data_IF_657966688520
#
_entry.id   IF_657966688520
#
_cell.length_a   1.000
_cell.length_b   1.000
_cell.length_c   1.000
_cell.angle_alpha   90.00
_cell.angle_beta   90.00
_cell.angle_gamma   90.00
#
_symmetry.space_group_name_H-M   'P 1'
#
loop_
_entity.id
_entity.type
_entity.pdbx_description
1 polymer ?
#
# COMPACT_ATOMS: atom_id res chain seq x y z
N UNK A 1 -9.79 -39.16 2.12
CA UNK A 1 -9.09 -38.04 1.62
C UNK A 1 -9.08 -36.52 1.45
N UNK A 2 -8.06 -35.73 2.09
CA UNK A 2 -8.03 -34.58 2.35
C UNK A 2 -8.20 -34.03 0.72
N UNK A 3 -9.09 -33.48 0.18
CA UNK A 3 -9.09 -32.79 -1.14
C UNK A 3 -7.84 -31.64 -1.35
N UNK A 4 -6.95 -31.66 -2.39
CA UNK A 4 -5.82 -31.02 -2.44
C UNK A 4 -6.27 -29.80 -3.14
N UNK A 5 -6.90 -28.86 -2.80
CA UNK A 5 -7.40 -28.04 -3.34
C UNK A 5 -6.60 -27.01 -4.16
N UNK A 6 -6.23 -26.43 -5.18
CA UNK A 6 -4.96 -25.55 -5.84
C UNK A 6 -5.01 -24.39 -5.02
N UNK A 7 -3.48 -24.15 -5.12
CA UNK A 7 -3.24 -22.84 -3.84
C UNK A 7 -4.00 -21.50 -4.87
N UNK A 8 -3.85 -21.82 -5.66
CA UNK A 8 -4.78 -20.74 -6.64
C UNK A 8 -6.14 -20.36 -6.29
N UNK A 9 -6.75 -21.71 -5.43
CA UNK A 9 -8.00 -21.00 -4.98
C UNK A 9 -8.08 -20.92 -3.35
N UNK A 10 -7.13 -21.86 -2.63
CA UNK A 10 -6.59 -21.55 -1.41
C UNK A 10 -6.33 -20.11 -0.82
N UNK A 11 -5.89 -19.21 -2.19
CA UNK A 11 -5.49 -17.74 -1.86
C UNK A 11 -6.34 -16.88 -1.94
N UNK A 12 -7.74 -17.62 -1.99
CA UNK A 12 -9.46 -16.82 -2.50
C UNK A 12 -9.98 -17.09 -1.09
N UNK A 13 -9.95 -17.70 0.21
CA UNK A 13 -10.59 -18.29 1.22
C UNK A 13 -11.11 -19.38 1.17
N UNK A 14 -11.09 -20.51 -0.27
CA UNK A 14 -11.90 -21.65 -1.12
C UNK A 14 -11.89 -22.45 0.19
N UNK A 15 -12.34 -23.28 1.02
CA UNK A 15 -12.94 -24.55 1.54
C UNK A 15 -12.85 -25.47 1.56
N UNK A 16 -11.89 -26.91 1.32
CA UNK A 16 -12.35 -27.90 1.07
C UNK A 16 -13.94 -28.55 1.09
N UNK A 17 -14.97 -27.80 1.68
CA UNK A 17 -15.91 -28.09 1.89
C UNK A 17 -16.76 -27.20 0.39
N UNK A 18 -16.52 -26.26 0.47
CA UNK A 18 -17.15 -25.53 -0.63
C UNK A 18 -16.75 -26.14 -1.93
N UNK A 19 -15.14 -27.26 -2.07
CA UNK A 19 -15.17 -27.31 -3.25
C UNK A 19 -15.94 -29.05 -3.56
N UNK A 20 -16.08 -29.72 -2.34
CA UNK A 20 -16.97 -30.79 -2.20
C UNK A 20 -18.63 -30.60 -2.89
N UNK A 21 -18.97 -29.28 -2.02
CA UNK A 21 -20.41 -28.63 -2.31
C UNK A 21 -20.30 -28.30 -3.82
N UNK A 22 -19.56 -27.57 -4.39
CA UNK A 22 -19.73 -27.44 -5.47
C UNK A 22 -19.61 -28.80 -6.90
N UNK A 23 -18.75 -29.21 -6.40
CA UNK A 23 -18.27 -31.09 -7.08
C UNK A 23 -20.01 -31.60 -6.84
N UNK A 24 -20.31 -31.64 -5.57
CA UNK A 24 -21.50 -32.39 -5.92
C UNK A 24 -22.89 -31.21 -6.58
N UNK A 25 -22.60 -30.46 -6.82
CA UNK A 25 -23.62 -29.17 -7.61
C UNK A 25 -23.60 -29.61 -9.09
N UNK A 26 -22.52 -29.74 -9.34
CA UNK A 26 -22.14 -29.91 -10.99
C UNK A 26 -22.22 -31.46 -11.10
N UNK A 27 -22.33 -32.43 -10.18
CA UNK A 27 -22.88 -34.11 -10.80
C UNK A 27 -23.85 -34.14 -10.57
N UNK A 28 -25.08 -33.13 -10.06
CA UNK A 28 -26.26 -33.14 -9.89
C UNK A 28 -27.05 -32.71 -11.32
N UNK A 29 -25.89 -31.97 -11.95
CA UNK A 29 -26.77 -30.86 -13.06
C UNK A 29 -25.88 -31.63 -14.43
N UNK A 30 -24.85 -32.84 -14.24
CA UNK A 30 -24.39 -33.82 -15.30
C UNK A 30 -24.34 -35.29 -14.77
N UNK A 31 -25.20 -35.77 -15.75
CA UNK A 31 -25.06 -37.14 -16.14
C UNK A 31 -23.79 -38.06 -16.21
N UNK A 32 -23.01 -37.21 -15.45
CA UNK A 32 -21.30 -37.45 -15.91
C UNK A 32 -20.08 -37.21 -14.71
N UNK A 33 -19.12 -37.82 -14.56
CA UNK A 33 -18.36 -37.49 -13.42
C UNK A 33 -17.87 -36.18 -13.91
N UNK A 34 -17.64 -35.37 -12.68
CA UNK A 34 -17.27 -34.13 -13.28
C UNK A 34 -15.47 -34.05 -12.88
N UNK A 35 -14.95 -33.18 -13.88
CA UNK A 35 -13.62 -32.96 -13.51
C UNK A 35 -13.22 -32.07 -12.42
N UNK A 36 -12.56 -32.74 -11.63
CA UNK A 36 -12.23 -31.17 -10.45
C UNK A 36 -11.61 -30.32 -11.13
N UNK A 37 -10.94 -29.90 -12.23
CA UNK A 37 -10.66 -28.67 -13.38
C UNK A 37 -12.00 -27.94 -13.56
N UNK A 38 -12.99 -28.57 -13.85
CA UNK A 38 -14.61 -27.87 -14.15
C UNK A 38 -14.90 -27.15 -13.05
N UNK A 39 -14.30 -28.11 -11.90
CA UNK A 39 -14.85 -27.60 -10.40
C UNK A 39 -14.29 -26.13 -10.35
N UNK A 40 -13.00 -26.64 -10.48
CA UNK A 40 -12.11 -25.08 -9.81
C UNK A 40 -12.33 -23.81 -10.76
N UNK A 41 -12.50 -24.37 -12.07
CA UNK A 41 -12.93 -23.52 -13.36
C UNK A 41 -14.32 -22.50 -12.72
N UNK A 42 -14.98 -23.06 -12.27
CA UNK A 42 -16.63 -22.54 -12.10
C UNK A 42 -16.47 -22.05 -10.79
N UNK A 43 -15.75 -22.11 -9.78
CA UNK A 43 -15.18 -21.18 -8.61
C UNK A 43 -14.77 -20.18 -8.68
N UNK A 44 -13.90 -20.35 -9.53
CA UNK A 44 -13.04 -18.98 -10.04
C UNK A 44 -13.92 -18.04 -10.83
N UNK A 45 -14.94 -18.54 -11.94
CA UNK A 45 -16.36 -17.66 -12.25
C UNK A 45 -17.13 -17.44 -11.26
N UNK A 46 -17.66 -17.73 -9.76
CA UNK A 46 -18.45 -17.82 -9.01
C UNK A 46 -17.68 -16.45 -8.04
N UNK A 47 -16.25 -16.19 -8.01
CA UNK A 47 -15.72 -15.18 -7.30
C UNK A 47 -15.72 -14.22 -8.27
N UNK A 48 -15.45 -14.39 -9.71
CA UNK A 48 -15.28 -13.14 -9.82
C UNK A 48 -16.43 -12.37 -10.45
N UNK A 49 -18.19 -12.85 -10.30
CA UNK A 49 -19.07 -12.82 -9.50
C UNK A 49 -18.80 -11.93 -8.60
N UNK A 50 -18.81 -12.13 -7.60
CA UNK A 50 -18.76 -11.78 -6.13
C UNK A 50 -17.57 -10.46 -6.00
N UNK A 51 -17.28 -9.96 -7.10
CA UNK A 51 -15.58 -8.92 -6.53
C UNK A 51 -15.99 -7.94 -6.32
N UNK A 52 -15.12 -7.38 -5.05
CA UNK A 52 -16.38 -5.72 -4.06
C UNK A 52 -15.43 -5.13 -5.02
N UNK A 53 -13.58 -5.18 -5.56
CA UNK A 53 -12.57 -3.97 -5.82
C UNK A 53 -12.13 -4.69 -7.74
N UNK A 54 -11.71 -3.74 -7.96
CA UNK A 54 -10.83 -4.24 -9.49
C UNK A 54 -9.92 -4.75 -9.37
N UNK A 55 -8.71 -4.31 -7.64
CA UNK A 55 -7.77 -5.09 -7.71
C UNK A 55 -7.89 -6.82 -7.15
N UNK A 56 -9.31 -7.31 -6.70
CA UNK A 56 -9.83 -8.53 -6.83
C UNK A 56 -10.04 -9.43 -7.86
N UNK A 57 -10.66 -8.76 -9.04
CA UNK A 57 -10.43 -9.06 -9.97
C UNK A 57 -9.21 -8.93 -11.17
N UNK A 58 -8.43 -8.21 -11.09
CA UNK A 58 -7.02 -8.23 -11.38
C UNK A 58 -6.63 -9.65 -10.95
N UNK A 59 -6.42 -10.11 -9.97
CA UNK A 59 -5.98 -11.15 -9.19
C UNK A 59 -6.87 -12.24 -9.48
N UNK A 60 -8.48 -12.34 -9.70
CA UNK A 60 -8.89 -13.54 -9.92
C UNK A 60 -8.50 -13.91 -11.38
N UNK A 61 -8.34 -12.95 -12.53
CA UNK A 61 -8.50 -12.78 -13.78
C UNK A 61 -6.46 -13.61 -13.97
N UNK A 62 -6.10 -13.01 -13.32
CA UNK A 62 -4.39 -13.97 -13.02
C UNK A 62 -4.37 -15.33 -13.01
N UNK A 63 -5.10 -15.83 -11.83
CA UNK A 63 -4.84 -16.64 -11.59
C UNK A 63 -5.59 -17.79 -11.94
N UNK A 64 -6.93 -17.16 -12.86
CA UNK A 64 -7.90 -17.88 -14.15
C UNK A 64 -6.81 -17.99 -15.55
N UNK A 65 -5.91 -17.16 -15.62
CA UNK A 65 -4.42 -17.67 -16.64
C UNK A 65 -3.79 -18.00 -16.58
N UNK A 66 -2.82 -18.47 -15.24
CA UNK A 66 -2.12 -19.58 -14.58
C UNK A 66 -2.95 -20.88 -14.93
N UNK A 67 -3.76 -20.69 -14.21
CA UNK A 67 -5.02 -22.16 -14.62
C UNK A 67 -4.91 -23.26 -15.90
N UNK A 68 -5.41 -21.54 -16.50
CA UNK A 68 -5.53 -22.31 -18.41
C UNK A 68 -4.01 -22.39 -18.86
N UNK A 69 -3.10 -21.94 -18.59
CA UNK A 69 -1.55 -22.27 -19.18
C UNK A 69 -0.80 -23.47 -18.56
N UNK A 70 -1.24 -23.63 -17.18
CA UNK A 70 -1.14 -25.02 -16.59
C UNK A 70 -2.38 -26.17 -17.13
N UNK A 71 -2.96 -25.84 -17.95
CA UNK A 71 -3.60 -27.04 -18.63
C UNK A 71 -3.19 -26.87 -20.28
N UNK A 72 -2.33 -26.31 -20.93
CA UNK A 72 -2.05 -25.98 -21.81
C UNK A 72 -2.64 -25.09 -23.24
N UNK A 73 -3.99 -24.98 -22.15
CA UNK A 73 -5.10 -23.68 -23.04
C UNK A 73 -4.87 -22.36 -23.13
N UNK A 74 -5.15 -21.92 -23.88
CA UNK A 74 -4.85 -20.32 -24.18
C UNK A 74 -5.95 -19.08 -22.73
N UNK A 75 -4.66 -18.50 -22.37
CA UNK A 75 -5.01 -17.86 -21.36
C UNK A 75 -4.99 -16.73 -21.23
N UNK A 76 -4.54 -15.92 -22.70
CA UNK A 76 -4.26 -14.74 -23.02
C UNK A 76 -5.61 -13.57 -22.83
N UNK A 77 -6.79 -14.15 -23.52
CA UNK A 77 -8.05 -13.58 -22.63
C UNK A 77 -8.08 -12.62 -21.15
N UNK A 78 -7.65 -14.22 -20.29
CA UNK A 78 -7.64 -13.87 -18.89
C UNK A 78 -6.60 -12.95 -18.58
N UNK A 79 -4.83 -12.72 -19.12
CA UNK A 79 -4.25 -12.24 -18.41
C UNK A 79 -4.41 -10.19 -19.25
N UNK A 80 -5.64 -10.48 -20.26
CA UNK A 80 -6.04 -9.42 -20.74
C UNK A 80 -7.50 -8.48 -19.83
N UNK A 81 -8.03 -9.34 -19.19
CA UNK A 81 -9.11 -8.99 -18.28
C UNK A 81 -8.45 -8.79 -17.09
N UNK A 82 -7.39 -9.48 -16.55
CA UNK A 82 -6.16 -8.95 -15.51
C UNK A 82 -5.60 -7.78 -15.40
N UNK A 83 -5.05 -7.21 -17.01
CA UNK A 83 -4.65 -6.02 -16.91
C UNK A 83 -5.68 -5.03 -16.90
N UNK A 84 -6.79 -5.01 -17.52
CA UNK A 84 -7.68 -4.29 -17.86
C UNK A 84 -8.75 -3.58 -16.28
N UNK A 85 -8.40 -5.02 -15.31
CA UNK A 85 -8.72 -4.93 -14.16
C UNK A 85 -8.19 -3.73 -13.42
N UNK A 86 -6.78 -3.99 -13.25
CA UNK A 86 -5.90 -3.20 -12.81
C UNK A 86 -5.95 -1.39 -13.40
N UNK A 87 -5.92 -1.21 -14.94
CA UNK A 87 -5.94 0.04 -15.22
C UNK A 87 -7.70 0.85 -14.52
N UNK A 88 -8.63 -0.03 -13.99
CA UNK A 88 -9.94 0.36 -13.47
C UNK A 88 -9.70 0.41 -12.27
N UNK A 89 -8.78 -0.26 -11.69
CA UNK A 89 -8.16 0.09 -10.07
C UNK A 89 -7.80 1.20 -9.89
N UNK A 90 -6.28 1.74 -11.05
CA UNK A 90 -5.93 3.46 -11.34
C UNK A 90 -6.93 4.26 -11.49
N UNK A 91 -8.10 3.96 -12.42
CA UNK A 91 -9.03 5.06 -12.77
C UNK A 91 -9.51 5.19 -11.33
N UNK A 92 -10.18 4.08 -10.30
CA UNK A 92 -10.94 4.28 -9.53
C UNK A 92 -10.19 5.10 -8.73
N UNK A 93 -8.90 4.88 -8.50
CA UNK A 93 -7.62 5.85 -7.60
C UNK A 93 -7.54 7.09 -8.03
N UNK A 94 -8.13 7.79 -8.91
CA UNK A 94 -8.05 8.80 -9.60
C UNK A 94 -6.98 8.90 -10.37
N UNK A 95 -6.07 8.45 -10.79
CA UNK A 95 -5.12 7.92 -11.55
C UNK A 95 -5.65 8.57 -13.37
N UNK A 96 -4.43 9.62 -13.97
CA UNK A 96 -4.61 10.06 -15.19
C UNK A 96 -3.79 9.40 -16.42
N UNK A 97 -2.53 8.55 -15.98
CA UNK A 97 -1.46 8.25 -16.42
C UNK A 97 -0.76 7.12 -16.14
N UNK A 98 -0.42 6.23 -16.97
CA UNK A 98 0.19 5.43 -16.56
C UNK A 98 1.44 5.10 -17.78
N UNK A 99 2.40 4.17 -16.88
CA UNK A 99 3.76 3.73 -17.70
C UNK A 99 4.16 2.38 -18.24
N UNK A 100 4.07 2.05 -19.09
CA UNK A 100 4.60 0.15 -19.07
C UNK A 100 5.56 -0.15 -18.75
N UNK A 101 5.50 -0.94 -17.79
CA UNK A 101 6.84 -1.94 -17.74
C UNK A 101 7.17 -3.02 -18.08
N UNK A 102 8.02 -3.19 -19.05
CA UNK A 102 8.21 -4.85 -19.89
C UNK A 102 9.58 -5.08 -20.21
N UNK A 103 10.68 -4.69 -18.93
CA UNK A 103 12.00 -5.17 -18.73
C UNK A 103 11.99 -6.61 -19.16
N UNK A 104 11.38 -7.67 -17.87
CA UNK A 104 11.29 -9.20 -17.86
C UNK A 104 10.65 -9.72 -18.35
N UNK A 105 10.31 -9.13 -19.90
CA UNK A 105 9.58 -9.66 -20.61
C UNK A 105 10.24 -9.76 -22.31
N UNK A 106 9.83 -10.13 -23.01
CA UNK A 106 9.80 -10.55 -24.62
C UNK A 106 10.39 -9.37 -25.30
N UNK A 107 11.06 -9.64 -26.57
CA UNK A 107 12.10 -8.32 -26.78
C UNK A 107 10.54 -7.64 -27.86
N UNK A 108 9.50 -8.12 -28.22
CA UNK A 108 8.51 -7.19 -28.56
C UNK A 108 7.52 -6.21 -27.43
N UNK A 109 7.64 -6.85 -26.22
CA UNK A 109 7.41 -6.05 -25.17
C UNK A 109 8.32 -5.09 -24.62
N UNK A 110 9.74 -5.74 -24.99
CA UNK A 110 10.70 -4.20 -23.96
C UNK A 110 10.13 -3.48 -25.16
N UNK A 111 10.05 -3.44 -26.43
CA UNK A 111 9.46 -1.45 -27.46
C UNK A 111 8.42 -1.51 -26.92
N UNK A 112 7.66 -1.46 -26.07
CA UNK A 112 6.85 -1.18 -24.70
C UNK A 112 7.00 -0.10 -23.54
N UNK A 113 8.23 -0.86 -23.25
CA UNK A 113 9.00 -0.11 -22.33
C UNK A 113 9.37 1.14 -21.89
N UNK A 114 8.85 1.76 -21.00
CA UNK A 114 8.57 3.42 -20.45
C UNK A 114 7.65 4.11 -21.02
N UNK A 115 6.93 3.31 -22.08
CA UNK A 115 5.62 4.46 -22.66
C UNK A 115 4.87 4.72 -21.84
N UNK A 116 4.91 6.15 -21.75
CA UNK A 116 3.36 6.77 -20.86
C UNK A 116 2.39 7.41 -21.74
N UNK A 117 1.26 6.59 -21.02
CA UNK A 117 -0.20 6.36 -21.73
C UNK A 117 -1.12 7.06 -20.73
N UNK A 118 -2.01 8.23 -21.26
CA UNK A 118 -3.65 8.64 -20.54
C UNK A 118 -4.04 7.46 -20.32
N UNK A 119 -4.54 6.94 -19.21
CA UNK A 119 -5.29 6.11 -18.52
C UNK A 119 -6.29 5.67 -19.50
N UNK A 120 -7.01 6.12 -19.95
CA UNK A 120 -8.40 6.21 -20.75
C UNK A 120 -7.86 5.57 -22.37
N UNK A 121 -6.83 6.24 -22.51
CA UNK A 121 -6.23 5.94 -24.01
C UNK A 121 -5.46 3.96 -23.44
N UNK A 122 -5.41 3.77 -22.44
CA UNK A 122 -4.53 2.33 -22.18
C UNK A 122 -6.19 1.44 -21.83
N UNK A 123 -6.62 1.96 -21.51
CA UNK A 123 -8.04 1.32 -21.38
C UNK A 123 -8.61 0.95 -22.67
N UNK A 124 -8.77 2.11 -23.25
CA UNK A 124 -8.95 1.54 -25.15
C UNK A 124 -8.29 0.68 -25.67
N UNK A 125 -6.79 0.87 -25.70
CA UNK A 125 -5.94 0.18 -26.88
C UNK A 125 -5.49 -0.95 -25.96
N UNK A 126 -5.52 -1.41 -24.46
CA UNK A 126 -4.97 -2.00 -24.06
C UNK A 126 -3.51 -3.30 -24.28
N UNK A 127 -2.48 -2.18 -24.72
CA UNK A 127 -1.12 -2.26 -25.58
C UNK A 127 -0.73 -3.71 -24.51
N UNK A 128 -1.01 -3.76 -23.44
CA UNK A 128 -0.37 -4.84 -22.28
C UNK A 128 -1.54 -5.40 -21.87
N UNK A 129 -2.04 -6.86 -22.16
CA UNK A 129 -0.71 -7.81 -22.71
C UNK A 129 -0.64 -8.17 -23.97
N UNK A 130 0.94 -7.61 -24.88
CA UNK A 130 0.94 -7.36 -25.47
C UNK A 130 0.73 -8.71 -26.68
N UNK A 131 -0.10 -8.77 -27.69
CA UNK A 131 -0.42 -9.70 -28.59
C UNK A 131 0.63 -10.56 -29.76
N UNK A 132 1.90 -9.70 -29.62
CA UNK A 132 3.38 -9.81 -30.14
C UNK A 132 4.12 -10.48 -29.18
N UNK A 133 3.79 -11.35 -27.96
CA UNK A 133 4.29 -12.01 -27.19
C UNK A 133 4.92 -13.01 -27.39
N UNK A 134 6.09 -13.00 -27.35
CA UNK A 134 6.74 -14.85 -27.85
C UNK A 134 7.13 -15.19 -26.54
N UNK A 135 7.32 -14.53 -25.13
CA UNK A 135 7.26 -15.16 -23.86
C UNK A 135 6.29 -16.46 -23.72
N UNK A 136 6.64 -17.39 -22.87
CA UNK A 136 5.66 -18.60 -22.55
C UNK A 136 6.12 -18.98 -20.81
N UNK A 137 5.44 -19.54 -20.55
CA UNK A 137 5.19 -20.01 -18.84
C UNK A 137 5.37 -21.27 -18.50
N UNK A 138 4.52 -21.79 -18.50
CA UNK A 138 3.67 -23.53 -18.35
C UNK A 138 3.50 -24.03 -19.64
N UNK A 139 3.44 -23.36 -20.35
CA UNK A 139 3.10 -24.07 -21.88
C UNK A 139 3.27 -22.97 -23.12
N UNK A 140 3.23 -23.63 -24.48
CA UNK A 140 3.10 -22.75 -25.44
C UNK A 140 2.86 -21.93 -25.61
N UNK A 141 1.45 -21.43 -25.01
CA UNK A 141 0.70 -20.66 -25.33
C UNK A 141 1.56 -18.82 -24.35
N UNK A 142 0.98 -18.29 -25.46
CA UNK A 142 1.87 -16.68 -25.27
C UNK A 142 1.42 -16.08 -23.49
N UNK A 143 2.26 -16.15 -22.79
CA UNK A 143 2.62 -15.56 -21.47
C UNK A 143 3.49 -14.12 -21.44
N UNK A 144 2.84 -12.80 -21.39
CA UNK A 144 2.82 -11.58 -21.22
C UNK A 144 3.44 -11.43 -19.77
N UNK A 145 4.92 -11.31 -19.24
CA UNK A 145 5.04 -10.12 -17.78
C UNK A 145 4.91 -9.12 -17.65
N UNK A 146 4.60 -8.02 -18.74
CA UNK A 146 4.93 -6.60 -19.04
C UNK A 146 3.36 -6.18 -18.12
N UNK A 147 3.54 -4.97 -17.74
CA UNK A 147 2.77 -4.13 -16.52
C UNK A 147 2.69 -2.82 -16.99
N UNK A 148 1.25 -2.37 -16.07
CA UNK A 148 1.21 -0.95 -15.69
C UNK A 148 1.97 -0.53 -14.50
N UNK A 149 2.21 0.74 -14.36
CA UNK A 149 2.72 0.99 -13.03
C UNK A 149 2.09 2.55 -13.50
N UNK A 150 1.63 3.65 -11.95
CA UNK A 150 1.65 4.52 -11.80
C UNK A 150 2.63 5.55 -13.05
N UNK A 151 2.85 6.67 -13.63
CA UNK A 151 3.41 7.47 -14.25
C UNK A 151 3.71 8.67 -13.40
N UNK A 152 4.90 9.29 -12.77
CA UNK A 152 4.82 9.82 -12.36
C UNK A 152 4.68 11.43 -12.81
N UNK A 153 4.37 12.51 -11.98
CA UNK A 153 3.62 13.44 -12.97
C UNK A 153 4.32 14.62 -13.75
N UNK A 154 5.66 14.40 -13.79
CA UNK A 154 6.89 14.68 -14.26
C UNK A 154 7.52 13.85 -15.50
N UNK A 155 6.37 12.80 -15.80
CA UNK A 155 6.54 12.02 -17.21
C UNK A 155 6.03 12.42 -17.89
N UNK A 156 6.36 12.59 -18.80
CA UNK A 156 5.98 12.90 -20.43
C UNK A 156 4.55 11.96 -21.24
N UNK A 157 3.71 12.38 -21.51
CA UNK A 157 3.45 11.27 -22.55
C UNK A 157 4.28 10.95 -23.61
N UNK A 158 3.91 9.71 -24.15
CA UNK A 158 4.54 9.49 -24.98
C UNK A 158 3.90 9.35 -26.57
N UNK A 159 4.54 10.22 -27.45
CA UNK A 159 4.42 11.03 -28.35
C UNK A 159 3.45 10.16 -30.11
N UNK A 160 3.94 8.78 -29.84
CA UNK A 160 4.06 7.13 -30.57
C UNK A 160 2.46 6.20 -29.34
N UNK A 161 1.60 6.22 -29.51
CA UNK A 161 0.35 5.49 -28.80
C UNK A 161 0.99 3.81 -29.78
N UNK A 162 1.12 2.73 -28.80
CA UNK A 162 0.52 1.61 -29.35
C UNK A 162 -0.22 1.23 -30.52
N UNK A 163 -0.57 0.19 -31.32
CA UNK A 163 -1.63 -0.44 -31.85
C UNK A 163 -2.98 -0.41 -30.70
N UNK A 164 -4.17 -0.39 -30.69
CA UNK A 164 -4.87 -1.15 -29.87
C UNK A 164 -4.82 -2.21 -30.40
N UNK A 165 -5.18 -3.01 -29.09
CA UNK A 165 -6.03 -4.86 -29.39
C UNK A 165 -7.28 -4.83 -29.86
N UNK A 166 -7.33 -5.63 -31.24
CA UNK A 166 -8.48 -5.56 -31.85
C UNK A 166 -10.16 -5.65 -30.92
N UNK A 167 -9.81 -6.61 -30.13
CA UNK A 167 -10.47 -7.07 -29.14
C UNK A 167 -10.08 -6.73 -27.82
N UNK A 168 -10.89 -5.83 -26.72
CA UNK A 168 -10.70 -5.87 -25.38
C UNK A 168 -11.46 -6.25 -24.75
N UNK A 169 -11.65 -7.46 -24.00
CA UNK A 169 -12.89 -8.32 -23.01
C UNK A 169 -13.02 -7.06 -22.04
N UNK A 170 -14.57 -7.95 -21.82
CA UNK A 170 -15.39 -7.23 -20.98
C UNK A 170 -15.01 -7.84 -19.40
N UNK A 171 -15.58 -6.97 -18.79
CA UNK A 171 -14.79 -7.66 -17.17
C UNK A 171 -16.40 -7.05 -16.82
N UNK A 172 -16.58 -7.91 -15.72
CA UNK A 172 -17.97 -7.94 -14.82
C UNK A 172 -17.91 -6.35 -13.77
N UNK A 173 -18.91 -5.97 -13.63
CA UNK A 173 -19.28 -4.89 -12.92
C UNK A 173 -19.07 -5.23 -11.37
N UNK A 174 -18.33 -4.59 -10.26
CA UNK A 174 -18.37 -4.90 -9.04
C UNK A 174 -19.72 -5.01 -7.91
N UNK A 175 -19.61 -5.83 -7.00
CA UNK A 175 -20.97 -5.74 -6.29
C UNK A 175 -21.08 -4.90 -5.67
N UNK A 176 -22.27 -4.44 -5.76
CA UNK A 176 -22.67 -3.34 -4.57
C UNK A 176 -22.60 -3.64 -3.12
N UNK A 177 -21.79 -2.45 -2.15
CA UNK A 177 -21.64 -2.89 -1.28
C UNK A 177 -23.34 -2.48 -0.47
N UNK A 178 -23.68 -3.62 0.51
CA UNK A 178 -25.26 -3.21 1.05
C UNK A 178 -25.41 -2.30 1.92
N UNK A 179 -24.16 -1.75 2.60
CA UNK A 179 -24.10 -0.60 3.78
C UNK A 179 -24.28 0.87 4.03
N UNK A 180 -24.83 1.66 3.94
CA UNK A 180 -24.78 3.09 4.54
C UNK A 180 -25.81 3.92 3.43
N UNK A 181 -26.98 4.01 3.91
CA UNK A 181 -27.80 5.51 3.59
C UNK A 181 -28.78 5.80 5.36
N UNK A 182 -28.91 7.48 5.02
CA UNK A 182 -29.49 8.09 5.83
C UNK A 182 -28.87 9.02 6.61
N UNK A 183 -28.71 10.18 7.07
CA UNK A 183 -30.02 10.90 7.03
C UNK A 183 -29.96 12.67 6.71
N UNK A 184 -31.02 12.92 6.32
CA UNK A 184 -31.34 14.52 6.43
C UNK A 184 -32.47 14.97 6.23
N UNK A 185 -33.68 15.45 6.84
CA UNK A 185 -33.23 17.05 7.44
C UNK A 185 -34.56 17.89 7.97
N UNK A 186 -34.53 18.79 8.21
CA UNK A 186 -35.70 20.00 9.57
C UNK A 186 -35.61 19.88 10.14
N UNK A 187 -35.97 20.61 11.11
CA UNK A 187 -36.88 22.38 10.85
C UNK A 187 -36.21 23.07 11.81
N UNK A 188 -36.93 24.68 11.43
CA UNK A 188 -36.16 25.24 12.30
C UNK A 188 -37.57 26.26 12.08
N UNK A 189 -38.07 26.65 13.85
CA UNK A 189 -38.68 27.41 14.29
C UNK A 189 -39.14 27.65 15.48
N UNK A 190 -38.29 26.73 16.64
CA UNK A 190 -38.70 26.77 18.48
C UNK A 190 -37.20 27.71 18.31
N UNK A 191 -36.77 28.45 17.58
CA UNK A 191 -35.28 28.83 17.64
C UNK A 191 -35.28 29.26 18.76
N UNK A 192 -35.17 30.80 18.59
CA UNK A 192 -34.96 31.72 19.53
C UNK A 192 -35.22 31.76 21.23
N UNK A 193 -35.94 31.44 21.86
CA UNK A 193 -35.71 30.84 22.84
C UNK A 193 -35.11 29.67 23.35
N UNK A 194 -34.75 28.84 22.67
CA UNK A 194 -34.56 27.73 22.75
C UNK A 194 -32.63 27.88 22.01
N UNK A 195 -32.35 28.74 21.51
CA UNK A 195 -30.65 29.33 21.82
C UNK A 195 -30.53 30.40 22.71
N UNK A 196 -31.02 31.00 23.09
CA UNK A 196 -30.41 31.53 24.68
C UNK A 196 -30.21 30.39 25.73
N UNK A 197 -30.78 29.50 25.77
CA UNK A 197 -30.98 28.49 26.69
C UNK A 197 -29.92 27.15 25.74
N UNK A 198 -29.49 27.00 25.13
CA UNK A 198 -28.49 26.27 24.34
C UNK A 198 -27.17 27.04 23.96
N UNK A 199 -27.56 27.96 23.95
CA UNK A 199 -26.03 28.76 24.57
C UNK A 199 -25.30 28.77 25.46
N UNK A 200 -26.21 29.26 26.30
CA UNK A 200 -25.62 29.06 28.15
C UNK A 200 -25.00 27.71 28.35
N UNK A 201 -25.92 26.86 27.76
CA UNK A 201 -25.34 25.46 28.02
C UNK A 201 -23.99 24.64 26.80
N UNK A 202 -23.87 25.46 25.87
CA UNK A 202 -22.95 25.06 25.04
C UNK A 202 -21.66 26.27 25.66
N UNK A 203 -22.16 27.15 26.28
CA UNK A 203 -20.99 27.88 26.52
C UNK A 203 -20.30 27.54 28.10
N UNK A 204 -21.62 26.47 28.74
CA UNK A 204 -21.15 25.44 29.90
C UNK A 204 -20.47 24.70 29.36
N UNK A 205 -20.90 23.86 28.74
CA UNK A 205 -19.76 22.33 27.79
C UNK A 205 -18.55 22.70 27.44
N UNK A 206 -18.84 23.90 26.63
CA UNK A 206 -17.31 24.56 25.70
C UNK A 206 -16.31 24.46 26.60
N UNK A 207 -16.57 25.69 27.85
CA UNK A 207 -15.92 26.27 28.89
C UNK A 207 -15.31 25.24 29.61
N UNK A 208 -15.82 23.72 30.38
CA UNK A 208 -16.07 22.17 30.98
C UNK A 208 -14.93 21.82 29.82
N UNK A 209 -15.40 21.69 28.71
CA UNK A 209 -14.41 20.43 27.84
C UNK A 209 -13.25 21.05 27.67
N UNK A 210 -12.68 22.74 27.24
CA UNK A 210 -11.59 23.36 27.31
C UNK A 210 -10.85 23.12 28.91
N UNK A 211 -11.59 23.34 29.48
CA UNK A 211 -10.84 23.09 31.19
C UNK A 211 -10.81 21.41 31.40
N UNK A 212 -11.49 20.44 30.85
CA UNK A 212 -11.16 19.40 31.28
C UNK A 212 -10.18 18.93 30.24
N UNK A 213 -9.81 19.38 28.83
CA UNK A 213 -8.97 19.54 27.76
C UNK A 213 -7.51 19.84 28.55
N UNK A 214 -7.55 20.60 29.31
CA UNK A 214 -6.10 21.57 30.09
C UNK A 214 -5.95 20.52 30.77
N UNK A 215 -6.79 20.35 32.12
CA UNK A 215 -6.69 18.97 33.08
C UNK A 215 -5.71 17.75 32.62
N UNK A 216 -6.26 17.30 31.37
CA UNK A 216 -5.68 15.70 30.85
C UNK A 216 -4.51 16.55 30.41
N UNK A 217 -4.26 17.64 29.42
CA UNK A 217 -2.70 17.99 29.27
C UNK A 217 -1.36 18.92 29.99
N UNK A 218 -2.09 19.02 31.45
CA UNK A 218 -1.56 18.97 32.08
C UNK A 218 -0.08 17.66 32.58
N UNK A 219 -0.55 16.50 32.15
CA UNK A 219 0.37 15.52 32.32
C UNK A 219 1.21 15.17 31.42
N UNK A 220 1.25 16.09 30.00
CA UNK A 220 1.85 15.30 29.34
C UNK A 220 2.83 17.13 28.70
N UNK A 221 1.79 18.13 29.32
CA UNK A 221 2.49 19.85 28.57
C UNK A 221 2.25 20.66 29.78
N UNK A 222 2.91 20.50 31.42
CA UNK A 222 2.29 21.26 32.44
C UNK A 222 2.35 23.01 31.98
N UNK A 223 2.55 23.55 31.09
CA UNK A 223 2.71 24.98 30.32
C UNK A 223 1.34 25.08 29.55
N UNK A 224 1.02 24.14 28.68
CA UNK A 224 -0.12 24.25 28.03
C UNK A 224 -1.71 23.75 28.11
N UNK A 225 -1.02 22.48 29.86
CA UNK A 225 -2.45 22.34 30.15
C UNK A 225 -3.05 23.66 31.13
N UNK A 226 -1.90 24.18 32.10
CA UNK A 226 -1.72 25.26 32.66
C UNK A 226 -2.52 26.37 32.41
N UNK A 227 -2.23 26.74 30.64
CA UNK A 227 -2.28 27.50 29.90
C UNK A 227 -3.83 27.68 29.86
N UNK A 228 -4.36 26.40 28.95
CA UNK A 228 -5.75 25.83 28.85
C UNK A 228 -6.62 26.28 29.85
N UNK A 229 -6.42 26.06 31.18
CA UNK A 229 -7.00 25.99 32.66
C UNK A 229 -7.58 27.29 32.64
N UNK A 230 -5.71 28.69 32.67
CA UNK A 230 -6.60 29.35 32.68
C UNK A 230 -7.32 30.47 31.75
N UNK A 231 -6.92 30.20 30.44
CA UNK A 231 -7.50 30.97 29.45
C UNK A 231 -9.36 30.38 29.33
N UNK A 232 -9.67 28.65 29.95
CA UNK A 232 -11.29 28.81 30.24
C UNK A 232 -12.03 29.58 30.93
N UNK A 233 -11.78 29.93 32.40
CA UNK A 233 -12.44 30.24 33.40
C UNK A 233 -13.03 31.38 33.16
N UNK A 234 -12.50 32.16 32.38
CA UNK A 234 -13.12 34.08 32.04
C UNK A 234 -14.52 33.30 30.94
N UNK A 235 -14.85 32.46 30.39
CA UNK A 235 -15.27 31.68 29.60
C UNK A 235 -17.02 31.36 30.34
N UNK A 236 -16.63 30.84 31.34
CA UNK A 236 -18.25 30.51 32.27
C UNK A 236 -19.11 31.70 32.64
N UNK A 237 -20.41 30.99 31.83
CA UNK A 237 -21.43 31.91 32.08
C UNK A 237 -21.29 33.41 33.09
N UNK A 238 -21.58 32.83 34.44
CA UNK A 238 -21.42 33.57 35.11
C UNK A 238 -20.01 34.87 35.46
N UNK A 239 -18.97 34.20 35.19
CA UNK A 239 -17.95 35.18 34.91
C UNK A 239 -17.72 36.38 33.25
N UNK A 240 -18.76 35.31 32.81
CA UNK A 240 -18.36 36.22 31.24
C UNK A 240 -19.56 37.58 30.75
N UNK A 241 -20.66 36.94 31.86
CA UNK A 241 -21.69 38.36 32.19
C UNK A 241 -21.02 39.58 32.77
N UNK A 242 -19.81 39.12 33.81
CA UNK A 242 -19.12 40.37 34.64
C UNK A 242 -18.53 40.69 33.41
N UNK A 243 -17.38 40.07 32.52
CA UNK A 243 -16.47 40.61 31.59
C UNK A 243 -17.12 41.27 30.44
N UNK A 244 -17.71 41.06 29.79
CA UNK A 244 -18.97 41.69 28.81
C UNK A 244 -19.33 42.98 29.48
N UNK A 245 -18.92 43.44 30.64
CA UNK A 245 -19.29 44.74 31.79
C UNK A 245 -18.39 45.51 31.39
N UNK A 246 -17.30 44.99 31.34
CA UNK A 246 -15.58 45.83 31.11
C UNK A 246 -15.35 45.95 29.60
N UNK A 247 -15.70 45.12 28.79
CA UNK A 247 -14.82 44.85 27.38
C UNK A 247 -15.85 44.88 26.24
N UNK A 248 -16.72 46.05 25.71
CA UNK A 248 -17.75 46.02 24.99
C UNK A 248 -17.86 45.67 23.93
N UNK A 249 -16.31 45.48 23.30
CA UNK A 249 -15.90 44.61 21.91
C UNK A 249 -16.54 42.72 22.31
N UNK A 250 -17.44 42.61 23.29
CA UNK A 250 -17.22 40.93 23.40
C UNK A 250 -18.68 40.94 23.35
N UNK A 251 -19.91 41.65 22.28
CA UNK A 251 -20.93 42.18 21.94
C UNK A 251 -21.20 40.96 21.46
N UNK A 252 -20.91 40.71 20.27
CA UNK A 252 -21.54 38.95 19.40
C UNK A 252 -20.99 37.90 20.01
N UNK A 253 -21.59 36.94 19.48
CA UNK A 253 -20.99 35.74 19.70
C UNK A 253 -20.12 35.11 18.92
N UNK A 254 -19.78 35.17 17.62
CA UNK A 254 -18.32 35.26 17.32
C UNK A 254 -16.91 35.60 17.98
N UNK A 255 -16.95 36.53 18.20
CA UNK A 255 -15.74 37.70 19.00
C UNK A 255 -15.71 36.45 20.34
N UNK A 256 -16.62 36.15 21.21
CA UNK A 256 -16.61 34.85 22.29
C UNK A 256 -15.51 33.60 21.71
N UNK A 257 -16.33 33.06 20.28
CA UNK A 257 -16.00 31.90 19.95
C UNK A 257 -14.35 31.90 19.64
N UNK A 258 -14.39 32.88 18.90
CA UNK A 258 -12.89 33.47 18.16
C UNK A 258 -11.43 33.64 19.34
N UNK A 259 -11.82 34.22 20.80
CA UNK A 259 -11.14 34.14 21.75
C UNK A 259 -10.64 32.98 22.19
N UNK A 260 -11.64 32.14 22.44
CA UNK A 260 -11.92 30.73 23.11
C UNK A 260 -11.25 30.14 21.83
N UNK A 261 -10.83 30.03 21.10
CA UNK A 261 -10.19 29.32 19.71
C UNK A 261 -8.74 29.82 19.75
N UNK A 262 -8.42 30.90 19.71
CA UNK A 262 -7.10 31.92 20.05
C UNK A 262 -6.23 31.28 21.07
N UNK A 263 -6.96 30.97 21.89
CA UNK A 263 -6.53 30.35 23.36
C UNK A 263 -6.35 28.73 22.83
N UNK A 264 -7.20 27.98 22.74
CA UNK A 264 -6.65 26.09 22.31
C UNK A 264 -5.57 26.41 21.33
N UNK A 265 -5.78 27.69 19.96
CA UNK A 265 -4.45 27.37 18.88
C UNK A 265 -3.21 27.87 19.75
N UNK A 266 -3.06 28.75 20.71
CA UNK A 266 -1.70 28.96 21.60
C UNK A 266 -1.12 28.07 22.15
N UNK A 267 -1.97 27.25 23.12
CA UNK A 267 -1.60 25.71 23.67
C UNK A 267 -1.00 24.86 23.09
N UNK A 268 -2.15 24.67 21.80
CA UNK A 268 -1.75 23.66 20.52
C UNK A 268 -0.44 24.00 20.08
N UNK A 269 -0.02 24.73 20.04
CA UNK A 269 1.13 25.76 19.52
C UNK A 269 2.28 25.61 20.75
N UNK A 270 2.34 25.59 22.18
CA UNK A 270 3.10 25.24 22.76
C UNK A 270 3.07 23.80 23.32
N UNK A 271 2.21 23.12 22.75
CA UNK A 271 2.30 21.21 22.98
C UNK A 271 2.94 20.96 21.57
N UNK A 272 2.66 21.36 20.80
CA UNK A 272 3.73 21.55 19.36
C UNK A 272 5.04 21.61 19.86
N UNK A 273 5.52 23.24 20.18
CA UNK A 273 6.58 23.34 20.33
C UNK A 273 7.54 22.43 21.70
N UNK A 274 6.41 22.02 22.28
CA UNK A 274 7.02 21.06 23.23
C UNK A 274 7.41 19.96 22.80
N UNK A 275 7.19 18.99 22.00
CA UNK A 275 6.78 17.73 21.07
C UNK A 275 8.27 18.67 20.06
N UNK A 276 8.31 19.35 19.14
CA UNK A 276 10.02 19.69 18.96
C UNK A 276 10.38 19.78 19.59
N UNK A 277 10.88 20.53 20.53
CA UNK A 277 11.85 20.41 21.70
C UNK A 277 11.87 18.59 22.36
N UNK A 278 11.43 18.06 22.41
CA UNK A 278 11.53 16.95 22.68
C UNK A 278 12.35 15.97 21.65
N UNK A 279 11.22 16.20 20.63
CA UNK A 279 12.18 15.59 19.25
C UNK A 279 13.58 15.97 18.86
N UNK A 280 13.85 17.44 19.18
CA UNK A 280 15.07 17.64 19.16
C UNK A 280 16.42 17.33 20.48
N UNK A 281 15.52 16.94 21.36
CA UNK A 281 16.54 16.33 22.59
C UNK A 281 16.83 14.57 22.57
N UNK A 282 15.48 14.13 22.24
CA UNK A 282 15.67 12.82 21.62
C UNK A 282 16.56 12.30 20.86
N UNK A 283 16.99 13.03 20.20
CA UNK A 283 17.70 13.08 18.40
C UNK A 283 19.21 12.91 19.45
N UNK A 284 19.33 13.30 20.35
CA UNK A 284 21.00 13.45 20.70
C UNK A 284 21.30 12.60 21.72
N UNK A 285 20.52 11.04 21.88
CA UNK A 285 21.09 10.18 22.77
C UNK A 285 21.88 9.06 21.20
N UNK A 286 23.16 8.61 21.29
CA UNK A 286 23.70 8.18 20.42
C UNK A 286 23.54 8.35 19.19
N UNK A 287 23.62 9.04 18.64
CA UNK A 287 24.10 9.16 16.85
C UNK A 287 24.77 7.89 16.60
N UNK A 288 23.85 6.92 16.50
CA UNK A 288 24.53 5.85 15.28
C UNK A 288 24.12 6.05 14.21
N UNK A 289 25.81 6.58 13.48
CA UNK A 289 25.69 6.83 11.64
C UNK A 289 25.17 5.05 11.31
N UNK A 290 24.10 5.19 10.59
CA UNK A 290 24.46 4.34 9.25
C UNK A 290 25.58 4.00 8.55
N UNK A 291 26.04 3.09 8.45
CA UNK A 291 27.23 2.83 7.43
C UNK A 291 26.34 3.19 5.59
N UNK A 292 27.87 4.33 5.52
CA UNK A 292 27.53 4.40 3.75
C UNK A 292 27.03 2.83 3.10
N UNK A 293 26.59 2.79 2.09
CA UNK A 293 26.29 2.08 0.83
C UNK A 293 26.39 2.63 -0.72
N UNK A 294 26.51 1.42 -1.39
CA UNK A 294 26.77 2.51 -2.74
C UNK A 294 25.66 1.27 -3.96
N UNK A 295 25.14 1.39 -4.56
CA UNK A 295 24.34 0.65 -5.63
C UNK A 295 24.78 0.29 -6.33
N UNK A 296 24.64 -1.51 -6.67
CA UNK A 296 25.54 -1.93 -7.95
C UNK A 296 24.34 -2.71 -8.90
N UNK A 297 23.50 -3.04 -8.59
CA UNK A 297 22.46 -3.17 -9.37
C UNK A 297 20.88 -3.01 -9.14
N UNK A 298 20.07 -2.67 -9.91
CA UNK A 298 18.54 -2.53 -9.54
C UNK A 298 17.84 -2.89 -10.57
N UNK A 299 17.22 -4.15 -10.42
CA UNK A 299 16.45 -5.23 -11.31
C UNK A 299 15.20 -4.63 -10.61
N UNK A 300 14.15 -4.59 -11.74
CA UNK A 300 12.81 -4.83 -11.58
C UNK A 300 12.13 -6.21 -12.04
N UNK A 301 11.55 -6.61 -10.92
CA UNK A 301 11.00 -7.94 -10.64
C UNK A 301 9.60 -7.94 -10.79
N UNK A 302 8.95 -7.11 -11.08
CA UNK A 302 6.91 -6.28 -10.88
C UNK A 302 6.65 -8.13 -11.62
N UNK A 303 5.64 -7.85 -11.38
CA UNK A 303 4.61 -8.75 -11.71
C UNK A 303 3.17 -8.30 -12.07
N UNK A 304 2.66 -9.10 -13.06
CA UNK A 304 1.18 -8.38 -13.23
C UNK A 304 0.41 -8.10 -12.26
N UNK A 305 0.11 -8.49 -10.77
CA UNK A 305 -0.29 -8.34 -9.71
C UNK A 305 0.59 -7.39 -8.59
N UNK A 306 1.48 -7.03 -8.67
CA UNK A 306 1.95 -6.23 -7.80
C UNK A 306 3.87 -5.69 -8.39
N UNK A 307 3.87 -4.39 -8.68
CA UNK A 307 5.21 -4.08 -8.96
C UNK A 307 6.46 -4.01 -7.74
N UNK A 308 7.36 -4.63 -8.27
CA UNK A 308 8.58 -5.08 -7.31
C UNK A 308 9.91 -4.27 -8.08
N UNK A 309 10.56 -4.27 -7.25
CA UNK A 309 12.14 -3.82 -7.28
C UNK A 309 13.49 -4.76 -6.17
N UNK A 310 13.91 -5.30 -7.10
CA UNK A 310 14.99 -5.64 -6.20
C UNK A 310 16.49 -4.53 -6.71
N UNK A 311 17.12 -4.34 -5.16
CA UNK A 311 18.37 -3.49 -5.75
C UNK A 311 19.41 -4.34 -4.64
N UNK A 312 20.73 -4.50 -5.38
CA UNK A 312 21.77 -5.28 -5.09
C UNK A 312 22.35 -3.99 -4.25
N UNK A 313 23.09 -4.00 -3.28
CA UNK A 313 24.17 -2.73 -2.57
C UNK A 313 25.57 -3.64 -2.16
N UNK A 314 26.30 -2.74 -1.77
CA UNK A 314 27.66 -3.38 -0.86
C UNK A 314 27.32 -2.48 0.47
N UNK A 315 28.17 -2.52 1.46
CA UNK A 315 28.31 -1.59 1.79
C UNK A 315 29.26 -1.85 3.46
N UNK A 316 30.84 -2.00 2.87
CA UNK A 316 31.87 -2.51 3.73
C UNK A 316 32.19 -2.28 4.91
N UNK A 317 31.50 -0.88 5.34
CA UNK A 317 31.69 -0.84 7.49
C UNK A 317 30.58 -0.83 7.78
N UNK A 318 29.63 -2.15 7.02
CA UNK A 318 28.29 -2.66 8.14
C UNK A 318 28.84 -4.46 8.45
N UNK A 319 29.94 -4.20 9.60
CA UNK A 319 30.64 -5.33 10.10
C UNK A 319 29.49 -6.70 10.50
N UNK A 320 28.65 -5.35 11.52
CA UNK A 320 27.86 -6.43 12.40
C UNK A 320 26.47 -6.65 11.92
N UNK A 321 25.97 -8.06 12.33
CA UNK A 321 24.29 -8.25 11.58
C UNK A 321 23.23 -7.55 11.80
N UNK A 322 23.34 -6.63 12.73
CA UNK A 322 22.57 -5.51 13.02
C UNK A 322 22.80 -3.96 12.50
N UNK A 323 24.17 -3.61 11.85
CA UNK A 323 24.65 -2.56 10.78
C UNK A 323 23.71 -2.97 9.60
N UNK A 324 24.13 -4.47 9.37
CA UNK A 324 23.91 -4.79 7.82
C UNK A 324 22.44 -4.99 7.92
N UNK A 325 21.26 -4.99 8.70
CA UNK A 325 19.86 -4.89 8.59
C UNK A 325 19.39 -3.80 9.03
N UNK A 326 20.17 -2.65 9.54
CA UNK A 326 19.71 -1.17 9.38
C UNK A 326 20.30 -0.73 8.42
N UNK A 327 21.31 -1.22 7.67
CA UNK A 327 21.62 -0.43 6.11
C UNK A 327 20.49 -1.16 5.03
N UNK A 328 20.55 -2.31 5.31
CA UNK A 328 19.24 -2.54 3.98
C UNK A 328 17.95 -2.42 4.22
N UNK A 329 17.39 -1.89 5.62
CA UNK A 329 16.41 -1.44 5.93
C UNK A 329 16.23 0.12 5.35
N UNK A 330 17.37 0.98 5.87
CA UNK A 330 17.62 2.23 5.24
C UNK A 330 17.36 3.12 4.08
N UNK A 331 18.33 1.96 3.23
CA UNK A 331 18.24 1.65 1.88
C UNK A 331 16.86 1.64 1.37
N UNK A 332 16.23 0.43 1.62
CA UNK A 332 15.03 0.15 1.59
C UNK A 332 13.91 1.21 1.07
N UNK A 333 14.09 2.37 2.57
CA UNK A 333 13.38 3.04 2.80
C UNK A 333 13.48 4.35 2.01
N UNK A 334 14.94 4.69 1.34
CA UNK A 334 15.50 5.78 0.85
C UNK A 334 15.33 5.63 -0.52
N UNK A 335 15.09 4.12 -0.97
CA UNK A 335 15.03 3.69 -2.84
C UNK A 335 13.14 4.15 -2.94
N UNK A 336 12.60 3.59 -1.96
CA UNK A 336 11.10 3.85 -1.86
C UNK A 336 10.66 5.41 -1.85
N UNK A 337 11.56 5.97 -0.76
CA UNK A 337 11.73 7.61 -0.95
C UNK A 337 11.91 7.90 -2.14
N UNK A 338 12.95 7.78 -2.95
CA UNK A 338 13.79 8.52 -4.25
C UNK A 338 12.46 7.84 -5.13
N UNK A 339 11.99 7.15 -5.41
CA UNK A 339 10.81 6.67 -6.45
C UNK A 339 9.50 7.27 -6.15
N UNK A 340 9.54 7.83 -5.10
CA UNK A 340 8.10 8.64 -4.65
C UNK A 340 7.59 9.89 -5.93
N UNK A 341 5.88 8.66 -6.04
CA UNK A 341 4.91 9.45 -6.62
C UNK A 341 4.87 10.56 -5.67
N UNK A 342 4.24 11.81 -6.96
CA UNK A 342 3.67 12.92 -5.65
C UNK A 342 2.77 12.52 -4.93
N UNK A 343 1.81 11.29 -4.94
CA UNK A 343 0.70 10.23 -3.91
C UNK A 343 2.10 9.50 -3.26
N UNK A 344 2.37 9.98 -1.83
CA UNK A 344 3.03 9.27 -0.93
C UNK A 344 2.21 7.43 -0.82
N UNK A 345 0.65 7.73 -1.16
CA UNK A 345 -0.61 6.69 -0.89
C UNK A 345 -0.09 5.58 -2.12
N UNK A 346 0.79 6.20 -2.89
CA UNK A 346 0.57 5.46 -4.58
C UNK A 346 2.16 5.39 -4.94
N UNK A 347 3.24 4.50 -4.03
CA UNK A 347 4.64 4.42 -5.02
C UNK A 347 4.60 4.10 -6.23
N UNK A 348 5.82 4.43 -7.03
CA UNK A 348 5.71 3.57 -8.30
C UNK A 348 6.48 2.03 -7.88
N UNK A 349 6.98 1.64 -6.84
CA UNK A 349 6.98 0.01 -6.59
C UNK A 349 6.16 0.02 -5.47
N UNK A 350 5.47 -0.95 -5.17
CA UNK A 350 4.92 -1.67 -4.02
C UNK A 350 5.41 -2.64 -2.96
N UNK A 351 6.38 -3.06 -3.57
CA UNK A 351 7.81 -3.32 -2.80
C UNK A 351 9.09 -3.28 -3.41
N UNK A 352 9.86 -3.35 -2.04
CA UNK A 352 11.12 -3.32 -2.63
C UNK A 352 11.97 -4.17 -1.88
N UNK A 353 12.98 -5.77 -2.25
CA UNK A 353 13.97 -6.06 -2.04
C UNK A 353 15.51 -5.58 -2.33
N UNK A 354 16.43 -5.05 -0.91
CA UNK A 354 17.09 -4.53 -0.76
C UNK A 354 18.39 -5.98 -0.08
N UNK A 355 19.32 -6.71 -1.27
CA UNK A 355 20.49 -7.59 -1.00
C UNK A 355 21.68 -6.77 -0.76
N UNK A 356 22.08 -6.61 0.97
CA UNK A 356 23.42 -6.36 1.26
C UNK A 356 24.20 -7.53 0.72
N UNK A 357 25.43 -7.35 -0.92
CA UNK A 357 26.20 -8.36 -1.24
C UNK A 357 27.49 -8.41 -0.36
N UNK A 358 28.31 -8.86 -0.36
CA UNK A 358 29.69 -9.30 0.50
C UNK A 358 30.59 -8.47 -0.32
N UNK A 359 30.66 -8.61 -1.65
CA UNK A 359 31.54 -7.43 -2.16
C UNK A 359 31.08 -7.29 -3.67
N UNK A 360 31.52 -6.28 -4.90
CA UNK A 360 31.21 -5.80 -6.28
C UNK A 360 31.37 -6.66 -6.75
N UNK A 361 32.21 -7.59 -6.53
CA UNK A 361 32.47 -8.56 -7.77
C UNK A 361 31.63 -10.02 -7.56
N UNK A 362 31.15 -9.94 -6.43
CA UNK A 362 30.47 -11.61 -6.04
C UNK A 362 28.78 -11.03 -6.15
N UNK A 363 28.93 -9.65 -6.72
CA UNK A 363 27.09 -9.37 -6.52
C UNK A 363 26.16 -10.48 -7.85
N UNK A 364 24.97 -10.82 -7.00
CA UNK A 364 24.27 -11.77 -7.79
C UNK A 364 24.77 -13.62 -7.94
N UNK A 365 25.61 -13.42 -7.29
CA UNK A 365 26.19 -14.66 -6.86
C UNK A 365 26.19 -15.65 -5.46
N UNK A 366 25.33 -15.07 -5.30
CA UNK A 366 24.46 -15.36 -3.96
C UNK A 366 25.34 -16.01 -2.39
N UNK A 367 26.51 -14.49 -2.55
CA UNK A 367 27.35 -13.94 -1.44
C UNK A 367 26.84 -13.04 -0.15
N UNK A 368 24.57 -12.86 0.05
CA UNK A 368 24.27 -11.90 0.55
C UNK A 368 24.71 -12.28 2.30
N UNK A 369 25.31 -10.70 2.54
CA UNK A 369 25.24 -10.76 4.26
C UNK A 369 23.89 -10.21 4.77
N UNK A 370 23.06 -9.68 4.09
CA UNK A 370 21.18 -9.59 4.69
C UNK A 370 20.95 -9.19 3.50
N UNK A 371 19.52 -9.22 3.70
CA UNK A 371 18.29 -9.45 2.89
C UNK A 371 17.08 -8.21 3.95
N UNK A 372 16.50 -7.04 3.31
CA UNK A 372 15.10 -6.47 3.52
C UNK A 372 14.46 -6.40 2.33
N UNK A 373 13.22 -6.95 2.46
CA UNK A 373 11.88 -6.95 1.75
C UNK A 373 11.07 -5.82 2.40
N UNK A 374 11.03 -4.60 1.67
CA UNK A 374 9.67 -3.79 2.47
C UNK A 374 8.21 -3.86 2.01
N UNK A 375 7.08 -3.81 2.37
CA UNK A 375 5.73 -3.81 1.67
C UNK A 375 5.42 -2.74 2.95
N UNK A 376 5.17 -1.55 2.25
CA UNK A 376 4.38 0.03 3.32
C UNK A 376 2.70 -0.70 3.34
N UNK A 377 2.25 -1.57 2.69
CA UNK A 377 0.36 -1.69 2.53
C UNK A 377 0.32 -2.87 3.41
N UNK A 378 1.47 -3.78 3.92
CA UNK A 378 1.64 -5.08 4.60
C UNK A 378 1.34 -6.08 4.11
N UNK A 379 1.62 -6.11 2.81
CA UNK A 379 0.47 -7.23 1.89
C UNK A 379 1.77 -8.08 1.58
N UNK A 380 3.13 -7.89 2.13
CA UNK A 380 4.13 -8.94 2.33
C UNK A 380 5.16 -9.02 0.67
N UNK A 381 5.62 -9.98 0.17
CA UNK A 381 5.93 -10.39 -1.55
C UNK A 381 4.65 -10.43 -2.47
N UNK A 382 3.73 -11.04 -2.29
CA UNK A 382 2.64 -11.24 -3.22
C UNK A 382 1.74 -10.64 -3.19
N UNK A 383 1.73 -9.60 -2.24
CA UNK A 383 0.70 -8.66 -2.44
C UNK A 383 -0.65 -9.30 -1.87
N UNK A 384 -1.63 -8.73 -2.62
CA UNK A 384 -3.40 -8.74 -2.60
C UNK A 384 -2.96 -10.65 -2.59
N UNK A 385 -2.79 -10.76 -3.56
CA UNK A 385 -2.61 -12.72 -4.11
C UNK A 385 -2.20 -13.31 -3.29
N UNK A 386 -2.35 -12.92 -1.52
CA UNK A 386 -2.41 -14.23 -1.02
C UNK A 386 -3.03 -13.54 0.86
N UNK A 387 -3.80 -14.64 0.99
CA UNK A 387 -4.59 -14.06 1.94
C UNK A 387 -4.10 -15.05 3.33
N UNK A 388 -2.92 -15.55 2.57
CA UNK A 388 -2.07 -16.12 3.90
C UNK A 388 -1.21 -15.23 4.75
N UNK A 389 -1.31 -15.23 6.44
CA UNK A 389 -0.78 -15.06 7.15
C UNK A 389 0.91 -14.50 7.12
N UNK A 390 1.28 -15.54 6.90
CA UNK A 390 2.64 -15.61 6.36
C UNK A 390 3.38 -14.81 5.63
N UNK A 391 2.40 -14.25 4.64
CA UNK A 391 2.72 -13.03 3.82
C UNK A 391 2.16 -11.73 4.17
N UNK A 392 1.46 -11.81 5.76
CA UNK A 392 1.10 -10.30 6.01
C UNK A 392 1.97 -9.49 6.93
N UNK A 393 2.41 -8.97 6.08
CA UNK A 393 4.14 -7.99 7.03
C UNK A 393 4.10 -6.90 5.90
N UNK A 394 4.92 -6.03 6.78
CA UNK A 394 5.55 -4.43 6.19
C UNK A 394 7.25 -4.88 6.16
N UNK A 395 7.49 -5.63 6.96
CA UNK A 395 9.10 -6.12 7.10
C UNK A 395 9.41 -7.36 7.00
N UNK A 396 10.31 -7.92 6.35
CA UNK A 396 10.82 -9.47 6.04
C UNK A 396 12.41 -8.70 5.51
N UNK A 397 13.41 -9.23 7.00
CA UNK A 397 14.87 -8.81 7.01
C UNK A 397 15.66 -10.04 7.42
N UNK A 398 16.65 -10.28 6.68
CA UNK A 398 17.45 -11.67 7.12
C UNK A 398 18.94 -10.84 7.15
N UNK A 399 19.70 -11.52 7.98
CA UNK A 399 21.25 -10.83 8.23
C UNK A 399 21.92 -11.98 8.77
N UNK A 400 23.04 -11.67 7.94
CA UNK A 400 23.99 -12.51 8.38
C UNK A 400 25.12 -12.46 9.30
N UNK A 401 25.69 -13.57 10.76
CA UNK A 401 26.79 -12.71 11.38
C UNK A 401 28.07 -13.18 11.01
N UNK A 402 27.89 -13.59 9.72
CA UNK A 402 29.49 -14.30 9.25
C UNK A 402 30.52 -13.07 9.07
N UNK A 403 31.44 -13.05 8.76
CA UNK A 403 32.54 -11.84 9.12
C UNK A 403 33.40 -12.46 7.67
N UNK A 404 33.22 -11.25 6.76
CA UNK A 404 33.79 -11.73 5.44
C UNK A 404 34.97 -10.77 5.19
N UNK A 405 35.75 -11.34 4.24
CA UNK A 405 36.98 -10.32 3.41
C UNK A 405 36.60 -10.47 1.94
N UNK A 406 36.19 -9.59 1.61
CA UNK A 406 35.17 -9.10 0.09
C UNK A 406 36.05 -9.83 -1.07
N UNK A 407 37.40 -9.75 -1.36
CA UNK A 407 38.39 -10.37 -1.70
C UNK A 407 38.71 -11.87 -1.72
N UNK A 408 38.37 -12.23 -0.97
CA UNK A 408 38.89 -13.50 -0.75
C UNK A 408 38.08 -14.84 -0.58
N UNK A 409 38.24 -15.36 -1.82
CA UNK A 409 37.02 -16.62 -2.30
C UNK A 409 36.35 -17.97 -1.11
N UNK A 410 37.73 -18.08 -0.05
CA UNK A 410 37.21 -18.78 0.49
C UNK A 410 36.69 -18.11 1.88
N UNK A 411 37.04 -17.07 2.29
CA UNK A 411 36.06 -15.88 3.09
C UNK A 411 34.18 -16.09 2.92
N UNK A 412 34.43 -15.39 1.49
CA UNK A 412 32.98 -15.29 0.70
C UNK A 412 32.22 -17.00 0.92
N UNK A 413 32.36 -17.93 1.17
CA UNK A 413 32.03 -19.50 0.74
C UNK A 413 31.48 -19.75 2.51
N UNK A 414 31.72 -18.98 3.42
CA UNK A 414 31.50 -18.58 4.71
C UNK A 414 30.03 -18.02 4.72
N UNK A 415 29.31 -17.10 3.81
CA UNK A 415 28.19 -16.57 3.82
C UNK A 415 27.17 -17.35 3.52
N UNK A 416 27.30 -18.46 2.51
CA UNK A 416 26.28 -19.14 1.71
C UNK A 416 25.30 -20.06 3.41
N UNK A 417 24.46 -19.56 3.04
CA UNK A 417 22.96 -20.31 4.37
C UNK A 417 23.04 -19.61 5.12
N UNK A 418 23.85 -18.75 5.61
CA UNK A 418 24.17 -18.00 6.79
C UNK A 418 22.96 -16.97 7.33
N UNK A 419 22.40 -16.53 6.30
CA UNK A 419 20.98 -15.41 6.82
C UNK A 419 20.39 -16.06 7.39
N UNK A 420 19.91 -15.40 8.46
CA UNK A 420 18.69 -15.46 9.63
C UNK A 420 17.47 -14.79 9.65
N UNK A 421 16.84 -15.09 10.00
CA UNK A 421 15.59 -14.53 9.98
C UNK A 421 15.70 -13.02 11.61
N UNK A 422 16.09 -11.82 10.95
CA UNK A 422 16.19 -10.99 11.91
C UNK A 422 15.27 -10.01 12.57
N UNK A 423 14.18 -9.82 11.30
CA UNK A 423 13.35 -8.98 11.85
C UNK A 423 12.02 -9.34 11.05
N UNK A 424 10.69 -9.43 11.49
CA UNK A 424 9.36 -9.79 10.16
C UNK A 424 8.55 -9.07 11.63
N UNK A 425 7.71 -8.23 11.10
CA UNK A 425 6.29 -7.39 11.05
C UNK A 425 5.72 -6.75 10.39
#
# INVERSE_FOLDING_TARGET
MAVKIPEELAAFGITSKEFVEKKRGLAKSADAEVSDNDVIWELFQALTKKALSYEMLQMLFWNMAIFKDKLGQNSFEYQQKSHKSRLLDLEQKGKTKVKINATGCSASCRKLHNLVLPLEKALHSLPVPNPKCEATLYSENTWCTSIYLVAKESEKESPKLPPAVENVPEIPHLAKNSKNNASDSADKSAETLAEQAKENTLAWLLSALTFSMGLGLLFFSPLAGGLLIAWSIPFFPPLMLRLRRSLPFLKHRWERWSLLGIGFLLALLLLLLTQLADRKINTSSTKSTIPPYEVLLIEDQSSSTRSRLRVSIVAPEALTARDRARVVMNAAKQIQASQVSDDPDNPQYEYISVVLEASTKSAGQGYALAEAEYAPDGRGQQGIMSDDPANQWKWNVSSSTARVKPDDTNSLQNVKGTLETFLKQ
#
